data_IF_723083164319
#
_entry.id   IF_723083164319
#
_cell.length_a   1.000
_cell.length_b   1.000
_cell.length_c   1.000
_cell.angle_alpha   90.00
_cell.angle_beta   90.00
_cell.angle_gamma   90.00
#
_symmetry.space_group_name_H-M   'P 1'
#
loop_
_entity.id
_entity.type
_entity.pdbx_description
1 polymer ?
#
# COMPACT_ATOMS: atom_id res chain seq x y z
N UNK A 1 -7.35 11.06 -11.21
CA UNK A 1 -7.67 9.97 -10.56
C UNK A 1 -6.71 8.84 -9.83
N UNK A 2 -6.32 8.48 -9.09
CA UNK A 2 -5.73 7.41 -8.03
C UNK A 2 -6.51 6.10 -8.48
N UNK A 3 -4.80 5.26 -8.56
CA UNK A 3 -5.15 3.75 -8.39
C UNK A 3 -4.25 3.16 -7.76
N UNK A 4 -4.44 2.17 -7.12
CA UNK A 4 -3.84 1.06 -6.48
C UNK A 4 -3.36 -0.45 -7.77
N UNK A 5 -1.63 0.16 -8.03
CA UNK A 5 -1.23 -1.00 -8.77
C UNK A 5 -0.62 -2.32 -8.47
N UNK A 6 -0.80 -3.52 -8.66
CA UNK A 6 -0.30 -4.67 -7.74
C UNK A 6 -0.54 -5.93 -8.81
N UNK A 7 0.48 -6.51 -9.24
CA UNK A 7 0.67 -7.57 -10.17
C UNK A 7 0.27 -6.64 -11.81
N UNK A 8 0.66 -5.54 -12.37
CA UNK A 8 0.00 -5.30 -13.23
C UNK A 8 -1.17 -4.92 -13.67
N UNK A 9 -2.52 -4.86 -12.14
CA UNK A 9 -3.59 -4.68 -12.10
C UNK A 9 -4.03 -3.41 -11.20
N UNK A 10 -4.44 -2.63 -11.97
CA UNK A 10 -5.10 -0.94 -11.52
C UNK A 10 -6.70 -1.22 -10.77
N UNK A 11 -6.45 -1.06 -9.76
CA UNK A 11 -7.53 -0.79 -8.60
C UNK A 11 -7.99 0.56 -8.03
N UNK A 12 -9.12 0.73 -8.27
CA UNK A 12 -9.49 2.53 -8.16
C UNK A 12 -9.37 2.62 -6.93
N UNK A 13 -8.54 3.71 -6.10
CA UNK A 13 -8.63 3.74 -4.40
C UNK A 13 -7.84 5.33 -4.03
N UNK A 14 -8.19 5.56 -2.75
CA UNK A 14 -7.80 6.70 -2.45
C UNK A 14 -6.59 6.43 -1.26
N UNK A 15 -5.50 7.35 -0.95
CA UNK A 15 -4.26 7.25 -0.67
C UNK A 15 -4.19 8.35 0.14
N UNK A 16 -4.17 7.73 1.62
CA UNK A 16 -3.77 9.24 2.50
C UNK A 16 -2.07 8.94 3.53
N UNK A 17 -1.38 9.72 3.10
CA UNK A 17 0.15 9.40 3.58
C UNK A 17 0.35 10.15 4.27
N UNK A 18 1.53 9.62 5.80
CA UNK A 18 2.25 10.72 7.04
C UNK A 18 3.43 10.03 6.88
N UNK A 19 4.55 10.44 6.71
CA UNK A 19 5.74 11.11 7.00
C UNK A 19 5.75 10.52 8.02
N UNK A 20 5.49 11.04 9.55
CA UNK A 20 6.05 10.51 10.49
C UNK A 20 3.86 10.57 11.23
N UNK A 21 4.50 8.67 11.36
CA UNK A 21 2.91 8.46 11.80
C UNK A 21 2.98 8.26 13.40
N UNK A 22 2.94 9.51 14.32
CA UNK A 22 3.24 9.15 15.75
C UNK A 22 2.00 8.27 16.20
N UNK A 23 1.06 7.61 15.74
CA UNK A 23 -0.34 6.36 16.22
C UNK A 23 -0.07 5.33 15.76
N UNK A 24 1.45 5.38 15.18
CA UNK A 24 2.23 4.19 14.38
C UNK A 24 3.62 4.25 14.61
N UNK A 25 4.25 3.98 15.91
CA UNK A 25 5.18 4.32 16.16
C UNK A 25 6.52 5.11 15.22
N UNK A 26 6.35 6.25 15.24
CA UNK A 26 6.63 7.16 14.41
C UNK A 26 6.80 6.97 12.63
N UNK A 27 6.85 5.69 12.11
CA UNK A 27 7.61 5.69 10.62
C UNK A 27 6.66 5.90 9.57
N UNK A 28 6.66 6.28 8.76
CA UNK A 28 5.93 6.76 7.63
C UNK A 28 5.26 5.47 7.50
N UNK A 29 3.73 5.73 6.83
CA UNK A 29 2.66 4.98 6.80
C UNK A 29 1.54 5.92 5.29
N UNK A 30 0.87 4.75 4.74
CA UNK A 30 -0.01 4.89 3.99
C UNK A 30 -1.34 4.77 4.29
N UNK A 31 -2.20 4.77 4.50
CA UNK A 31 -3.36 3.82 4.02
C UNK A 31 -4.40 3.76 3.03
N UNK A 32 -4.92 2.93 2.46
CA UNK A 32 -5.21 2.71 1.17
C UNK A 32 -6.72 2.44 1.17
N UNK A 33 -7.44 3.45 0.95
CA UNK A 33 -9.19 3.09 0.56
C UNK A 33 -9.51 2.81 -0.57
N UNK A 34 -10.45 1.48 -0.50
CA UNK A 34 -10.63 0.77 -2.12
C UNK A 34 -11.99 0.26 -1.67
N UNK A 35 -13.18 0.32 -3.05
CA UNK A 35 -13.84 -0.93 -2.93
C UNK A 35 -13.70 -2.28 -3.33
N UNK A 36 -13.66 -3.38 -2.40
CA UNK A 36 -12.96 -4.67 -2.67
C UNK A 36 -13.90 -5.54 -2.00
N UNK A 37 -14.22 -6.63 -2.04
CA UNK A 37 -14.66 -7.80 -0.96
C UNK A 37 -13.55 -7.85 0.17
N UNK A 38 -13.69 -8.17 1.29
CA UNK A 38 -12.97 -8.29 2.62
C UNK A 38 -12.08 -9.63 2.58
N UNK A 39 -12.38 -10.90 1.86
CA UNK A 39 -12.05 -12.02 1.72
C UNK A 39 -10.86 -11.66 0.07
N UNK A 40 -11.47 -11.56 -0.85
CA UNK A 40 -9.88 -10.92 -1.63
C UNK A 40 -8.97 -9.97 -1.37
N UNK A 41 -9.45 -8.94 -0.21
CA UNK A 41 -8.57 -7.82 0.30
C UNK A 41 -7.43 -8.75 1.19
N UNK A 42 -7.87 -9.50 1.97
CA UNK A 42 -6.75 -10.67 2.77
C UNK A 42 -5.47 -11.23 1.95
N UNK A 43 -6.22 -11.64 0.76
CA UNK A 43 -5.40 -12.55 -0.17
C UNK A 43 -4.56 -11.57 -1.08
N UNK A 44 -5.14 -10.30 -1.35
CA UNK A 44 -4.24 -9.50 -1.81
C UNK A 44 -3.32 -8.56 -1.23
N UNK A 45 -3.64 -8.73 0.00
CA UNK A 45 -2.27 -7.33 0.89
C UNK A 45 -1.63 -8.26 1.84
N UNK A 46 -1.20 -9.08 1.23
CA UNK A 46 -0.10 -10.13 2.20
C UNK A 46 1.40 -9.29 2.59
N UNK A 47 2.02 -9.70 2.97
CA UNK A 47 3.44 -9.08 3.43
C UNK A 47 4.44 -9.64 2.15
N UNK A 48 5.13 -8.71 1.58
CA UNK A 48 6.04 -8.48 1.02
C UNK A 48 5.50 -8.28 -0.60
N UNK A 49 3.84 -7.71 -0.44
CA UNK A 49 3.54 -7.36 -1.32
C UNK A 49 3.88 -5.86 -2.23
N UNK A 50 4.39 -6.13 -3.44
CA UNK A 50 4.84 -5.45 -4.45
C UNK A 50 3.70 -4.74 -4.84
N UNK A 51 3.78 -3.11 -4.25
CA UNK A 51 2.49 -1.81 -5.15
C UNK A 51 3.06 -1.31 -5.45
N UNK A 52 1.97 -0.01 -6.38
CA UNK A 52 2.01 1.43 -6.28
C UNK A 52 1.08 2.28 -7.02
N UNK A 53 1.17 3.41 -6.60
CA UNK A 53 0.28 4.79 -6.74
C UNK A 53 0.30 5.08 -7.94
N UNK A 54 -0.71 4.93 -8.95
CA UNK A 54 -0.76 5.49 -9.76
C UNK A 54 -1.68 6.53 -10.12
N UNK A 55 -1.07 7.74 -10.45
CA UNK A 55 -2.10 8.70 -10.68
C UNK A 55 -2.01 9.46 -12.13
N UNK A 56 -3.32 9.20 -12.46
CA UNK A 56 -3.74 10.16 -13.86
C UNK A 56 -4.57 11.89 -13.55
N UNK A 57 -3.40 12.19 -14.79
CA UNK A 57 -4.41 13.99 -14.72
C UNK A 57 -4.83 14.45 -15.75
N UNK A 58 -6.16 14.60 -15.51
CA UNK A 58 -7.09 15.07 -16.78
C UNK A 58 -6.33 15.92 -18.06
N UNK A 59 -5.41 16.96 -17.44
CA UNK A 59 -4.51 17.56 -18.66
C UNK A 59 -3.30 17.29 -18.96
N UNK A 60 -2.83 16.28 -18.14
CA UNK A 60 -1.32 15.79 -19.15
C UNK A 60 -1.75 15.02 -19.83
N UNK A 61 -0.72 15.11 -20.64
CA UNK A 61 -0.04 14.28 -21.99
C UNK A 61 -0.95 12.92 -21.97
N UNK A 62 -1.47 12.08 -21.49
CA UNK A 62 -2.36 10.85 -21.03
C UNK A 62 -0.71 10.07 -19.93
N UNK A 63 -0.17 10.93 -19.18
CA UNK A 63 0.80 10.88 -18.68
C UNK A 63 0.98 9.88 -17.64
N UNK A 64 0.61 8.39 -17.18
CA UNK A 64 0.15 8.11 -15.70
C UNK A 64 1.51 8.51 -14.95
N UNK A 65 1.41 8.83 -14.05
CA UNK A 65 2.72 9.29 -12.80
C UNK A 65 2.62 7.47 -11.75
N UNK A 66 3.36 7.09 -11.83
CA UNK A 66 3.67 5.89 -11.06
C UNK A 66 4.88 6.38 -9.97
N UNK A 67 4.37 5.99 -8.70
CA UNK A 67 4.89 6.02 -7.83
C UNK A 67 4.96 4.33 -7.20
N UNK A 68 6.60 3.95 -6.90
CA UNK A 68 6.56 2.88 -6.67
C UNK A 68 6.32 3.15 -4.67
N UNK A 69 6.06 1.99 -3.98
CA UNK A 69 5.29 2.24 -3.05
C UNK A 69 5.65 0.54 -2.23
N UNK A 70 7.06 -0.42 -2.87
CA UNK A 70 7.45 -1.36 -2.29
C UNK A 70 7.95 -1.23 -0.87
N UNK A 71 8.62 -0.01 -0.52
CA UNK A 71 9.35 -0.07 0.73
C UNK A 71 7.98 0.04 1.80
N UNK A 72 6.59 -0.03 1.75
CA UNK A 72 5.83 -0.13 2.49
C UNK A 72 5.08 -1.42 2.53
N UNK A 73 4.87 -2.28 3.64
CA UNK A 73 4.12 -3.36 3.95
C UNK A 73 2.57 -3.88 4.85
N UNK A 74 2.05 -4.43 4.01
CA UNK A 74 1.09 -3.99 5.62
C UNK A 74 1.25 -4.62 6.68
N UNK A 75 1.45 -3.26 7.61
CA UNK A 75 1.78 -3.35 8.86
C UNK A 75 0.44 -3.14 9.96
N UNK A 76 -0.56 -2.48 9.65
CA UNK A 76 -1.89 -2.47 10.73
C UNK A 76 -3.25 -3.33 10.16
N UNK A 77 -4.37 -2.99 10.80
CA UNK A 77 -5.61 -3.35 10.31
C UNK A 77 -5.93 -3.76 8.50
N UNK A 78 -6.78 -4.26 8.33
CA UNK A 78 -7.81 -4.27 6.86
C UNK A 78 -9.06 -4.00 7.90
N UNK A 79 -9.32 -2.71 7.40
CA UNK A 79 -10.89 -2.66 8.22
C UNK A 79 -12.05 -2.32 7.40
N UNK A 80 -13.13 -3.19 7.69
CA UNK A 80 -14.05 -2.82 6.55
C UNK A 80 -14.86 -1.89 7.15
N UNK A 81 -15.24 -0.75 6.72
CA UNK A 81 -15.72 0.63 6.60
C UNK A 81 -17.45 0.13 6.54
N UNK A 82 -17.99 -0.94 6.12
CA UNK A 82 -19.25 -1.20 5.94
C UNK A 82 -19.95 -0.29 5.02
N UNK A 83 -19.43 0.72 4.22
CA UNK A 83 -20.28 1.19 3.57
C UNK A 83 -19.87 1.04 1.68
N UNK A 84 -19.17 -0.19 1.66
CA UNK A 84 -18.81 -0.77 0.64
C UNK A 84 -17.05 -0.46 0.41
N UNK A 85 -16.30 -0.30 1.22
CA UNK A 85 -15.14 0.14 1.21
C UNK A 85 -14.18 -0.69 2.65
N UNK A 86 -13.04 -0.88 1.66
CA UNK A 86 -11.93 -0.93 2.98
C UNK A 86 -10.72 -0.44 3.10
N UNK A 87 -10.25 -0.13 4.00
CA UNK A 87 -9.28 1.13 4.60
C UNK A 87 -8.18 -0.55 4.81
N UNK A 88 -7.02 -0.17 4.36
CA UNK A 88 -5.68 -0.86 4.74
C UNK A 88 -4.63 -0.56 5.07
N UNK A 89 -4.19 -0.63 6.22
CA UNK A 89 -3.19 0.08 6.77
C UNK A 89 -1.91 -0.33 6.31
N UNK A 90 -0.45 0.70 5.52
CA UNK A 90 0.66 0.50 4.82
C UNK A 90 1.37 0.68 6.18
N UNK A 91 2.34 0.29 6.34
CA UNK A 91 3.56 1.03 6.89
C UNK A 91 4.86 0.58 6.15
N UNK A 92 6.23 1.66 5.90
CA UNK A 92 7.59 1.52 5.98
C UNK A 92 8.15 0.52 6.44
N UNK A 93 8.91 -0.11 6.30
CA UNK A 93 9.81 -1.56 6.99
C UNK A 93 10.40 -0.59 7.72
N UNK A 94 10.52 -0.77 9.71
CA UNK A 94 11.32 -1.35 10.26
C UNK A 94 12.68 -1.21 9.81
N UNK A 95 13.60 -0.75 10.94
CA UNK A 95 15.23 -1.13 10.44
C UNK A 95 15.21 -2.97 10.88
N UNK A 96 14.61 -3.31 11.57
CA UNK A 96 14.41 -4.84 12.24
C UNK A 96 13.96 -5.69 10.96
N UNK A 97 12.88 -5.53 10.22
CA UNK A 97 12.39 -5.82 9.24
C UNK A 97 13.29 -5.60 7.95
N UNK A 98 14.06 -4.78 7.90
CA UNK A 98 14.53 -4.84 6.56
C UNK A 98 15.69 -5.61 6.84
N UNK A 99 16.46 -5.67 8.11
CA UNK A 99 17.99 -6.60 8.23
C UNK A 99 17.24 -7.82 8.23
N UNK A 100 15.90 -8.61 8.38
CA UNK A 100 15.21 -9.51 8.27
C UNK A 100 14.82 -10.28 7.03
N UNK A 101 14.74 -9.09 6.46
CA UNK A 101 14.65 -9.37 4.73
C UNK A 101 15.64 -9.40 3.78
N UNK A 102 16.61 -9.15 4.36
CA UNK A 102 17.83 -8.48 3.47
C UNK A 102 18.85 -10.28 3.87
N UNK A 103 18.55 -10.87 5.04
CA UNK A 103 19.23 -11.72 5.50
C UNK A 103 18.40 -13.12 4.87
N UNK A 104 16.83 -13.07 4.88
CA UNK A 104 16.29 -14.03 4.16
C UNK A 104 16.51 -14.24 2.66
N UNK A 105 16.93 -12.99 1.97
CA UNK A 105 17.68 -12.66 0.92
C UNK A 105 18.83 -13.32 0.77
N UNK A 106 19.77 -13.15 1.72
CA UNK A 106 21.05 -13.78 1.58
C UNK A 106 20.98 -15.22 1.74
N UNK A 107 20.28 -15.55 2.40
CA UNK A 107 19.70 -17.04 2.65
C UNK A 107 19.41 -17.80 1.54
N UNK A 108 18.32 -17.01 0.38
CA UNK A 108 17.67 -17.80 -0.60
C UNK A 108 18.31 -18.05 -2.22
#
# INVERSE_FOLDING_TARGET
MEYLKVNGTEYSAHFCGKQIDRDWDGRASKTVTLAMPYAQAVQLFVDGLRWGIVRREADADDAAQEQDCSGYCVAGPITDNRDGTLSIKMGSYTQLEQALRELEEALA
#
